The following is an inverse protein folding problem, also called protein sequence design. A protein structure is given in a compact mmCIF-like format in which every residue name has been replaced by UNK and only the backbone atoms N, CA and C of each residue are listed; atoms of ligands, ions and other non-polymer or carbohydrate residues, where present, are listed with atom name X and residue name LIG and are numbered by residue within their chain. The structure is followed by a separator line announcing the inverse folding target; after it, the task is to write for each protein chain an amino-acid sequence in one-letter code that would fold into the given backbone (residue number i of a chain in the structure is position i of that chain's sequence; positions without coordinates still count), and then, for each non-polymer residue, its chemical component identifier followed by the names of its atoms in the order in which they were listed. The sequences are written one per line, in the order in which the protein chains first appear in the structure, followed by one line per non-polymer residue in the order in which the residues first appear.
data_IF_654939276377
#
_entry.id   IF_654939276377
#
_cell.length_a   1.000
_cell.length_b   1.000
_cell.length_c   1.000
_cell.angle_alpha   90.00
_cell.angle_beta   90.00
_cell.angle_gamma   90.00
#
_symmetry.space_group_name_H-M   'P 1'
#
loop_
_entity.id
_entity.type
_entity.pdbx_description
1 polymer ?
#
# COMPACT_ATOMS: atom_id res chain seq x y z
N UNK A 1 -8.90 -12.53 -9.93
CA UNK A 1 -8.80 -12.20 -8.79
C UNK A 1 -7.54 -13.19 -8.22
N UNK A 2 -7.03 -11.80 -7.78
CA UNK A 2 -5.63 -12.42 -6.92
C UNK A 2 -5.20 -12.18 -5.52
N UNK A 3 -4.48 -12.71 -4.88
CA UNK A 3 -3.84 -12.55 -3.51
C UNK A 3 -2.18 -11.70 -4.02
N UNK A 4 -2.66 -10.09 -3.49
CA UNK A 4 -1.74 -9.22 -3.76
C UNK A 4 -0.53 -9.30 -2.50
N UNK A 5 0.52 -9.23 -2.16
CA UNK A 5 1.35 -8.48 -1.22
C UNK A 5 2.22 -7.03 -1.83
N UNK A 6 1.82 -6.30 -1.26
CA UNK A 6 2.52 -4.82 -1.31
C UNK A 6 3.11 -4.64 -0.25
N UNK A 7 4.51 -4.67 -0.21
CA UNK A 7 5.62 -3.74 1.07
C UNK A 7 5.90 -2.53 0.54
N UNK A 8 5.93 -1.68 1.61
CA UNK A 8 6.73 -0.06 1.45
C UNK A 8 7.29 -0.11 2.30
N UNK A 9 8.66 0.33 2.13
CA UNK A 9 9.40 1.07 3.03
C UNK A 9 10.02 2.26 3.65
N UNK A 10 10.29 2.05 4.53
CA UNK A 10 10.23 3.19 5.86
C UNK A 10 10.20 4.98 4.56
N UNK A 11 10.72 5.08 3.94
CA UNK A 11 11.22 6.50 2.72
C UNK A 11 9.71 6.27 1.99
N UNK A 12 8.79 5.41 1.56
CA UNK A 12 7.56 5.16 1.08
C UNK A 12 6.28 5.78 1.93
N UNK A 13 6.29 5.84 3.63
CA UNK A 13 5.77 6.54 4.59
C UNK A 13 6.15 7.55 5.70
N UNK A 14 6.87 8.10 5.27
CA UNK A 14 8.03 9.07 6.01
C UNK A 14 7.17 10.34 6.53
N UNK A 15 5.79 10.40 5.80
CA UNK A 15 4.85 11.72 6.00
C UNK A 15 3.83 11.42 5.69
N UNK A 16 3.02 11.82 6.48
CA UNK A 16 1.37 11.96 6.05
C UNK A 16 1.23 11.86 4.65
N UNK A 17 1.53 12.82 3.74
CA UNK A 17 1.30 12.55 2.33
C UNK A 17 1.37 11.28 1.55
N UNK A 18 2.89 11.17 2.29
CA UNK A 18 3.43 9.66 1.46
C UNK A 18 2.36 8.10 1.59
N UNK A 19 1.78 8.48 3.15
CA UNK A 19 1.17 7.90 3.54
C UNK A 19 -0.10 7.49 2.26
N UNK A 20 -0.62 9.01 2.35
CA UNK A 20 -2.14 8.92 1.66
C UNK A 20 -1.97 8.18 0.84
N UNK A 21 -0.77 8.47 -0.21
CA UNK A 21 -0.40 7.92 -1.79
C UNK A 21 0.01 6.73 -1.41
N UNK A 22 0.22 6.01 -0.42
CA UNK A 22 0.20 4.45 -0.37
C UNK A 22 -0.63 4.18 -0.08
N UNK A 23 -1.83 4.65 0.23
CA UNK A 23 -3.39 4.10 0.63
C UNK A 23 -3.97 4.52 -0.57
N UNK A 24 -3.77 5.08 -1.36
CA UNK A 24 -4.59 5.36 -2.62
C UNK A 24 -3.88 4.13 -4.07
N UNK A 25 -2.83 3.73 -3.71
CA UNK A 25 -1.94 2.39 -4.29
C UNK A 25 -3.12 1.16 -4.04
N UNK A 26 -3.11 1.15 -2.82
CA UNK A 26 -3.05 0.05 -1.79
C UNK A 26 -4.82 -0.26 -2.61
N UNK A 27 -5.76 1.04 -2.73
CA UNK A 27 -7.08 1.11 -2.90
C UNK A 27 -7.28 0.84 -4.42
N UNK A 28 -6.76 1.36 -5.08
CA UNK A 28 -6.44 1.13 -6.64
C UNK A 28 -6.36 -0.18 -6.75
N UNK A 29 -5.38 -1.24 -6.31
CA UNK A 29 -5.44 -2.50 -6.60
C UNK A 29 -6.62 -3.31 -5.98
N UNK A 30 -7.27 -3.12 -4.54
CA UNK A 30 -8.35 -3.63 -4.19
C UNK A 30 -9.67 -3.25 -5.28
N UNK A 31 -9.63 -2.52 -6.14
CA UNK A 31 -10.90 -2.18 -7.25
C UNK A 31 -10.43 -2.89 -8.42
N UNK A 32 -9.29 -3.39 -8.44
CA UNK A 32 -9.11 -3.74 -9.81
C UNK A 32 -9.71 -5.24 -9.62
N UNK A 33 -9.84 -6.17 -8.10
CA UNK A 33 -10.83 -6.76 -7.71
C UNK A 33 -9.38 -7.90 -7.29
N UNK A 34 -8.39 -7.03 -6.49
CA UNK A 34 -7.94 -8.35 -5.58
C UNK A 34 -7.87 -8.39 -4.17
N UNK A 35 -7.23 -9.05 -3.13
CA UNK A 35 -7.05 -9.19 -1.95
C UNK A 35 -5.93 -8.54 -1.85
N UNK A 36 -6.09 -8.00 -1.26
CA UNK A 36 -4.44 -7.07 -0.54
C UNK A 36 -4.45 -7.10 0.37
N UNK A 37 -2.72 -8.09 1.17
CA UNK A 37 -1.81 -7.83 2.20
C UNK A 37 -0.97 -6.92 1.86
N UNK A 38 -0.94 -5.64 3.16
CA UNK A 38 0.09 -4.67 3.07
C UNK A 38 1.30 -4.84 4.08
N UNK A 39 2.22 -4.35 3.83
CA UNK A 39 3.53 -5.09 4.95
C UNK A 39 4.19 -3.52 4.56
N UNK A 40 4.14 -2.86 5.95
CA UNK A 40 5.27 -1.65 5.90
C UNK A 40 6.17 -1.58 7.07
N UNK A 41 7.58 -0.92 6.51
CA UNK A 41 8.54 -1.04 7.63
C UNK A 41 7.59 0.03 8.53
N UNK A 42 9.09 0.59 9.40
CA UNK A 42 8.78 2.16 10.78
C UNK A 42 8.79 3.45 9.67
N UNK A 43 8.54 4.52 10.28
CA UNK A 43 8.46 5.68 9.75
C UNK A 43 9.63 6.26 10.08
#
# INVERSE_FOLDING_TARGET
MALVVQKYGGSSVADAERIRRVAERIVNTKKQGNDVVVVVSAM
#
